data_IF_297733818885
#
_entry.id   IF_297733818885
#
_cell.length_a   1.000
_cell.length_b   1.000
_cell.length_c   1.000
_cell.angle_alpha   90.00
_cell.angle_beta   90.00
_cell.angle_gamma   90.00
#
_symmetry.space_group_name_H-M   'P 1'
#
loop_
_entity.id
_entity.type
_entity.pdbx_description
1 polymer ?
#
# COMPACT_ATOMS: atom_id res chain seq x y z
N UNK A 1 4.66 -17.57 23.20
CA UNK A 1 5.17 -15.84 23.19
C UNK A 1 4.90 -15.21 21.82
N UNK A 2 4.03 -14.33 21.91
CA UNK A 2 3.41 -13.85 20.40
C UNK A 2 4.54 -12.59 20.13
N UNK A 3 5.49 -12.39 21.40
CA UNK A 3 5.89 -10.94 21.56
C UNK A 3 7.72 -11.99 21.67
N UNK A 4 8.29 -12.54 21.39
CA UNK A 4 9.71 -12.87 21.88
C UNK A 4 10.78 -13.54 20.91
N UNK A 5 10.67 -13.00 19.73
CA UNK A 5 11.39 -13.29 18.50
C UNK A 5 12.37 -12.24 18.18
N UNK A 6 13.86 -11.77 18.14
CA UNK A 6 14.44 -10.62 17.68
C UNK A 6 14.14 -10.16 16.83
N UNK A 7 13.52 -9.06 16.71
CA UNK A 7 13.58 -8.89 15.25
C UNK A 7 14.69 -8.14 14.27
N UNK A 8 14.50 -8.69 13.29
CA UNK A 8 15.82 -7.74 12.42
C UNK A 8 15.10 -6.77 11.11
N UNK A 9 16.08 -5.82 11.21
CA UNK A 9 15.78 -5.19 9.95
C UNK A 9 17.57 -4.98 9.23
N UNK A 10 16.83 -5.17 7.70
CA UNK A 10 17.72 -5.36 6.72
C UNK A 10 17.80 -3.77 6.03
N UNK A 11 18.85 -3.12 5.69
CA UNK A 11 18.09 -1.43 5.20
C UNK A 11 19.75 -1.44 4.05
N UNK A 12 19.55 -1.58 3.02
CA UNK A 12 20.62 -1.53 1.81
C UNK A 12 20.41 -0.37 1.00
N UNK A 13 21.13 0.73 0.41
CA UNK A 13 20.58 1.32 -0.39
C UNK A 13 22.11 1.70 -1.04
N UNK A 14 21.66 1.94 -2.76
CA UNK A 14 22.89 1.98 -4.01
C UNK A 14 22.57 3.55 -4.33
N UNK A 15 23.30 4.52 -4.41
CA UNK A 15 22.90 5.39 -5.30
C UNK A 15 23.80 5.99 -6.27
N UNK A 16 23.75 6.25 -7.58
CA UNK A 16 24.71 6.36 -8.36
C UNK A 16 24.33 7.64 -9.15
N UNK A 17 25.05 8.73 -9.07
CA UNK A 17 25.01 9.98 -9.31
C UNK A 17 26.14 10.30 -10.52
N UNK A 18 25.54 11.27 -11.38
CA UNK A 18 26.50 11.75 -12.55
C UNK A 18 26.49 12.78 -13.48
N UNK A 19 26.94 13.07 -14.57
CA UNK A 19 26.83 14.03 -15.33
C UNK A 19 27.13 15.44 -15.74
N UNK A 20 26.96 16.29 -16.94
CA UNK A 20 27.98 17.09 -17.05
C UNK A 20 26.91 18.18 -17.17
N UNK A 21 27.20 19.80 -17.90
CA UNK A 21 26.62 20.30 -17.39
C UNK A 21 25.18 20.66 -18.41
N UNK A 22 25.36 19.46 -19.64
CA UNK A 22 24.17 19.33 -20.15
C UNK A 22 23.20 18.12 -20.09
N UNK A 23 24.07 17.27 -19.26
CA UNK A 23 23.55 16.29 -18.97
C UNK A 23 23.53 15.63 -17.35
N UNK A 24 22.20 15.30 -16.52
CA UNK A 24 22.38 14.96 -15.34
C UNK A 24 21.85 14.09 -15.32
N UNK A 25 22.21 13.04 -14.29
CA UNK A 25 21.43 11.32 -13.81
C UNK A 25 21.95 11.39 -12.88
N UNK A 26 20.79 10.76 -11.91
CA UNK A 26 20.75 9.76 -11.04
C UNK A 26 20.05 9.29 -10.99
N UNK A 27 20.87 7.42 -10.68
CA UNK A 27 19.89 6.25 -9.93
C UNK A 27 20.34 6.11 -8.58
N UNK A 28 18.75 5.52 -7.94
CA UNK A 28 18.92 4.83 -6.42
C UNK A 28 18.28 3.83 -6.59
N UNK A 29 18.49 2.69 -5.92
CA UNK A 29 17.80 1.58 -5.48
C UNK A 29 17.80 1.52 -3.72
N UNK A 30 16.98 1.18 -3.48
CA UNK A 30 16.74 0.87 -1.77
C UNK A 30 15.93 -0.26 -1.36
N UNK A 31 16.61 -1.50 -0.63
CA UNK A 31 16.09 -2.57 -0.11
C UNK A 31 15.96 -2.58 1.35
N UNK A 32 14.28 -2.68 2.00
CA UNK A 32 14.10 -2.20 3.14
C UNK A 32 13.43 -4.17 3.29
N UNK A 33 14.35 -4.75 4.52
CA UNK A 33 13.65 -6.09 4.80
C UNK A 33 13.36 -6.22 6.32
N UNK A 34 12.25 -6.51 7.01
CA UNK A 34 11.99 -6.09 9.12
C UNK A 34 11.10 -7.11 8.72
N UNK A 35 11.73 -8.17 9.86
CA UNK A 35 11.05 -9.01 10.41
C UNK A 35 10.76 -8.68 11.79
N UNK A 36 9.72 -8.15 12.03
CA UNK A 36 8.90 -7.45 13.09
C UNK A 36 9.63 -8.91 14.57
N UNK A 37 9.41 -8.46 15.44
CA UNK A 37 8.81 -9.41 17.06
C UNK A 37 8.07 -9.82 17.31
N UNK A 38 6.57 -9.58 16.30
CA UNK A 38 5.49 -10.35 16.17
C UNK A 38 5.82 -11.27 15.44
N UNK A 39 5.18 -12.75 16.16
CA UNK A 39 5.32 -13.81 14.96
C UNK A 39 4.74 -13.56 13.55
N UNK A 40 4.58 -14.27 12.57
CA UNK A 40 4.33 -14.31 11.45
C UNK A 40 4.43 -12.61 10.34
N UNK A 41 4.96 -11.68 11.37
CA UNK A 41 4.33 -10.35 10.55
C UNK A 41 5.97 -10.20 9.97
N UNK A 42 6.44 -9.59 8.65
CA UNK A 42 7.37 -9.17 7.83
C UNK A 42 7.11 -8.20 6.81
N UNK A 43 7.82 -7.05 6.91
CA UNK A 43 7.96 -5.86 5.54
C UNK A 43 9.19 -6.38 5.10
N UNK A 44 8.88 -6.30 3.39
CA UNK A 44 9.59 -6.08 3.09
C UNK A 44 9.36 -4.98 1.66
N UNK A 45 10.28 -3.90 1.44
CA UNK A 45 10.11 -3.13 -0.12
C UNK A 45 11.48 -2.59 -0.34
N UNK A 46 10.77 -2.88 -2.09
CA UNK A 46 12.02 -2.38 -2.75
C UNK A 46 11.34 -1.48 -3.40
N UNK A 47 12.55 -0.28 -3.53
CA UNK A 47 12.42 1.13 -4.30
C UNK A 47 13.61 1.27 -5.31
N UNK A 48 13.24 1.88 -6.72
CA UNK A 48 13.64 2.38 -7.73
C UNK A 48 13.28 3.51 -8.35
N UNK A 49 14.50 4.11 -8.36
CA UNK A 49 14.61 5.49 -8.88
C UNK A 49 15.51 5.75 -9.95
N UNK A 50 14.75 6.36 -10.98
CA UNK A 50 15.64 6.86 -12.05
C UNK A 50 15.23 8.86 -12.16
N UNK A 51 16.21 9.28 -12.12
CA UNK A 51 16.06 10.78 -12.44
C UNK A 51 16.61 11.00 -13.85
N UNK A 52 16.36 11.25 -15.13
CA UNK A 52 17.35 12.14 -15.79
C UNK A 52 16.86 13.81 -16.18
N UNK A 53 17.72 14.66 -16.14
CA UNK A 53 18.00 15.87 -16.51
C UNK A 53 18.99 16.32 -17.22
N UNK A 54 18.69 16.75 -18.76
CA UNK A 54 19.00 16.86 -19.93
C UNK A 54 18.92 18.34 -20.93
N UNK A 55 19.59 19.49 -21.36
CA UNK A 55 19.76 20.20 -21.66
C UNK A 55 20.28 19.94 -23.13
N UNK A 56 19.67 19.62 -24.20
CA UNK A 56 20.28 19.15 -25.44
C UNK A 56 20.56 20.50 -26.24
N UNK A 57 19.73 21.32 -25.76
CA UNK A 57 20.43 22.98 -26.71
C UNK A 57 19.85 23.74 -25.78
N UNK A 58 20.59 25.18 -25.65
CA UNK A 58 20.19 26.63 -25.14
C UNK A 58 18.82 26.50 -24.85
N UNK A 59 17.99 26.01 -25.51
CA UNK A 59 16.73 26.52 -25.41
C UNK A 59 16.04 25.40 -24.98
N UNK A 60 15.96 23.95 -24.85
CA UNK A 60 15.23 22.94 -24.69
C UNK A 60 16.15 22.59 -23.37
N UNK A 61 14.90 22.09 -22.56
CA UNK A 61 15.28 21.06 -20.84
C UNK A 61 14.03 19.76 -21.48
N UNK A 62 14.90 18.46 -21.01
CA UNK A 62 13.76 17.35 -21.05
C UNK A 62 14.18 16.84 -19.33
N UNK A 63 13.18 16.54 -18.68
CA UNK A 63 13.41 16.20 -17.40
C UNK A 63 12.87 14.93 -17.66
N UNK A 64 13.24 13.48 -16.86
CA UNK A 64 12.63 12.65 -17.00
C UNK A 64 12.50 11.79 -15.45
N UNK A 65 11.40 11.48 -14.79
CA UNK A 65 11.79 10.55 -13.57
C UNK A 65 11.33 9.33 -13.63
N UNK A 66 11.57 8.17 -12.89
CA UNK A 66 10.96 7.34 -12.79
C UNK A 66 11.23 6.24 -11.28
N UNK A 67 9.94 6.33 -10.66
CA UNK A 67 9.55 5.51 -10.06
C UNK A 67 9.00 4.11 -9.62
N UNK A 68 9.91 3.32 -9.06
CA UNK A 68 9.10 1.76 -8.91
C UNK A 68 9.02 1.58 -7.37
N UNK A 69 8.42 1.21 -6.35
CA UNK A 69 8.24 0.62 -5.52
C UNK A 69 7.43 -0.96 -5.05
N UNK A 70 7.60 -1.49 -5.01
CA UNK A 70 7.22 -3.26 -4.72
C UNK A 70 7.61 -3.24 -2.99
N UNK A 71 6.30 -3.66 -2.40
CA UNK A 71 6.23 -3.78 -0.65
C UNK A 71 5.22 -5.11 -0.64
N UNK A 72 6.07 -5.81 -0.21
CA UNK A 72 5.33 -6.96 0.66
C UNK A 72 5.41 -6.60 2.09
N UNK A 73 3.33 -7.35 2.84
CA UNK A 73 3.37 -7.19 4.04
C UNK A 73 3.01 -8.67 4.18
N UNK A 74 4.03 -8.86 5.33
CA UNK A 74 2.75 -10.38 5.88
C UNK A 74 2.30 -9.95 7.56
N UNK A 75 1.51 -11.03 7.36
CA UNK A 75 0.98 -11.17 9.02
C UNK A 75 0.10 -9.97 9.33
N UNK A 76 -1.00 -10.02 9.82
CA UNK A 76 -2.21 -9.21 10.29
C UNK A 76 -1.27 -8.24 10.88
N UNK A 77 -0.18 -8.12 11.45
CA UNK A 77 -0.38 -6.96 12.55
C UNK A 77 -0.47 -6.71 13.81
N UNK A 78 -0.11 -5.94 14.54
CA UNK A 78 -0.55 -5.73 15.94
C UNK A 78 -2.37 -5.27 16.04
N UNK A 79 -2.73 -4.53 15.09
CA UNK A 79 -4.11 -4.49 15.04
C UNK A 79 -4.61 -4.39 13.90
N UNK A 80 -5.96 -4.41 13.67
CA UNK A 80 -6.30 -4.60 11.83
C UNK A 80 -6.37 -2.80 11.72
N UNK A 81 -6.15 -2.49 10.82
CA UNK A 81 -5.88 -0.93 10.47
C UNK A 81 -7.27 -0.76 9.84
N UNK A 82 -8.67 -1.40 9.50
CA UNK A 82 -9.45 -0.65 8.80
C UNK A 82 -10.19 -0.15 10.19
N UNK A 83 -9.90 0.62 10.22
CA UNK A 83 -11.18 1.75 10.97
C UNK A 83 -12.41 1.62 11.54
N UNK A 84 -12.81 0.57 12.18
CA UNK A 84 -13.48 -0.35 13.35
C UNK A 84 -13.57 0.16 14.33
N UNK A 85 -14.27 0.69 15.06
CA UNK A 85 -14.35 0.55 17.04
C UNK A 85 -13.92 0.13 17.59
N UNK A 86 -14.08 -1.72 16.86
CA UNK A 86 -13.82 -3.38 17.69
C UNK A 86 -12.87 -3.90 16.22
N UNK A 87 -11.59 -3.56 16.36
CA UNK A 87 -10.37 -4.02 15.14
C UNK A 87 -9.53 -5.07 17.27
N UNK A 88 -9.54 -5.89 16.28
CA UNK A 88 -8.74 -6.78 17.08
C UNK A 88 -7.80 -6.06 17.22
N UNK A 89 -7.77 -6.48 18.54
CA UNK A 89 -6.43 -5.42 19.37
C UNK A 89 -5.56 -6.60 19.86
N UNK A 90 -4.85 -7.65 19.05
CA UNK A 90 -3.95 -8.54 19.63
C UNK A 90 -2.72 -8.02 20.23
N UNK A 91 -2.38 -6.33 20.56
CA UNK A 91 -1.39 -6.00 21.24
C UNK A 91 -1.73 -6.16 22.45
N UNK A 92 -3.36 -5.65 22.69
CA UNK A 92 -3.92 -5.58 24.29
C UNK A 92 -4.06 -7.24 24.70
N UNK A 93 -4.93 -8.18 23.69
CA UNK A 93 -4.67 -9.42 24.29
C UNK A 93 -3.52 -9.94 24.96
N UNK A 94 -2.10 -10.22 24.12
CA UNK A 94 -1.24 -10.58 24.25
C UNK A 94 -0.57 -10.02 25.80
N UNK A 95 -0.74 -8.68 26.58
CA UNK A 95 -0.40 -8.42 27.67
C UNK A 95 -1.33 -8.66 28.49
N UNK A 96 -2.63 -8.67 28.29
CA UNK A 96 -3.77 -8.97 29.37
C UNK A 96 -4.23 -10.74 29.58
N UNK A 97 -3.92 -11.22 28.40
CA UNK A 97 -3.72 -12.50 28.52
C UNK A 97 -3.04 -13.65 29.69
N UNK A 98 -3.52 -14.26 30.78
CA UNK A 98 -3.16 -14.65 31.41
C UNK A 98 -2.29 -15.60 31.02
N UNK A 99 -0.82 -15.96 31.73
CA UNK A 99 0.34 -16.67 31.66
C UNK A 99 0.13 -18.17 31.55
N UNK A 100 -0.94 -18.53 32.63
CA UNK A 100 -1.16 -19.62 33.14
C UNK A 100 -2.83 -19.98 32.29
N UNK A 101 -2.66 -20.97 31.31
CA UNK A 101 -3.83 -21.24 30.95
C UNK A 101 -5.10 -21.42 31.83
N UNK A 102 -6.35 -21.13 31.82
CA UNK A 102 -7.66 -21.29 32.93
C UNK A 102 -8.26 -22.80 32.38
N UNK A 103 -7.81 -22.80 31.48
CA UNK A 103 -8.37 -24.33 30.66
C UNK A 103 -7.48 -25.21 31.92
N UNK A 104 -9.08 -26.06 32.26
CA UNK A 104 -8.06 -27.22 33.17
C UNK A 104 -8.17 -27.19 34.59
N UNK A 105 -8.45 -25.55 34.76
CA UNK A 105 -8.56 -25.79 36.91
C UNK A 105 -10.14 -25.94 37.04
N UNK A 106 -10.92 -25.97 35.80
CA UNK A 106 -12.94 -26.48 35.68
C UNK A 106 -13.45 -27.02 35.16
N UNK A 107 -13.04 -28.35 34.66
CA UNK A 107 -13.73 -28.77 33.58
C UNK A 107 -15.49 -28.82 34.00
N UNK A 108 -16.08 -28.48 35.02
CA UNK A 108 -17.27 -28.31 35.17
C UNK A 108 -17.59 -26.83 34.57
N UNK A 109 -17.17 -25.77 34.65
CA UNK A 109 -17.51 -24.58 34.04
C UNK A 109 -16.63 -23.84 33.07
N UNK A 110 -16.33 -25.29 31.53
CA UNK A 110 -16.05 -24.06 30.71
C UNK A 110 -16.81 -23.29 29.93
N UNK A 111 -17.94 -22.72 30.80
CA UNK A 111 -18.14 -21.54 29.68
C UNK A 111 -17.83 -20.07 30.03
N UNK A 112 -16.58 -20.20 30.43
CA UNK A 112 -15.67 -19.21 30.39
C UNK A 112 -16.11 -19.48 28.73
N UNK A 113 -16.28 -18.85 28.04
CA UNK A 113 -16.65 -18.62 26.76
C UNK A 113 -15.43 -17.08 26.37
N UNK A 114 -14.65 -17.69 26.25
CA UNK A 114 -13.66 -15.98 26.22
C UNK A 114 -14.48 -15.34 25.21
N UNK A 115 -15.44 -15.67 24.40
CA UNK A 115 -16.26 -14.69 23.75
C UNK A 115 -16.71 -13.38 24.41
N UNK A 116 -16.95 -13.60 25.49
CA UNK A 116 -17.91 -12.76 26.17
C UNK A 116 -16.69 -11.37 26.71
N UNK A 117 -15.62 -11.95 26.94
CA UNK A 117 -14.81 -10.76 27.70
C UNK A 117 -14.25 -10.06 26.22
N UNK A 118 -14.08 -10.99 24.97
CA UNK A 118 -13.08 -10.74 23.47
C UNK A 118 -11.63 -10.89 23.80
N UNK A 119 -10.92 -11.79 24.90
CA UNK A 119 -9.96 -12.00 25.11
C UNK A 119 -9.49 -13.16 24.57
N UNK A 120 -8.54 -13.24 23.61
CA UNK A 120 -8.24 -14.80 22.43
C UNK A 120 -6.85 -14.73 23.06
N UNK A 121 -6.26 -16.60 23.03
CA UNK A 121 -5.08 -16.25 22.74
C UNK A 121 -4.23 -15.84 22.23
N UNK A 122 -3.02 -15.39 22.36
CA UNK A 122 -2.79 -14.32 21.49
C UNK A 122 -1.57 -15.11 20.01
N UNK A 123 -1.56 -15.89 20.61
CA UNK A 123 -0.99 -17.27 19.33
C UNK A 123 -1.94 -17.56 18.18
N UNK A 124 -2.68 -17.89 19.07
CA UNK A 124 -4.32 -18.20 17.64
C UNK A 124 -4.41 -17.19 17.24
N UNK A 125 -4.80 -15.81 18.11
CA UNK A 125 -5.14 -14.46 17.37
C UNK A 125 -3.80 -14.34 16.35
N UNK A 126 -3.01 -14.33 16.28
CA UNK A 126 -1.71 -14.00 15.30
C UNK A 126 -2.31 -14.84 13.82
N UNK A 127 -2.65 -16.68 14.49
CA UNK A 127 -2.83 -17.16 13.23
C UNK A 127 -4.13 -17.03 12.58
N UNK A 128 -4.76 -16.75 13.13
CA UNK A 128 -6.49 -16.29 12.72
C UNK A 128 -6.67 -15.16 12.00
N UNK A 129 -5.21 -14.23 11.51
CA UNK A 129 -5.19 -13.19 11.00
C UNK A 129 -3.72 -12.77 10.28
N UNK A 130 -3.90 -14.01 9.41
CA UNK A 130 -2.76 -14.10 8.30
C UNK A 130 -3.06 -13.06 7.43
N UNK A 131 -2.42 -12.47 6.65
CA UNK A 131 -2.33 -11.14 5.61
C UNK A 131 -1.17 -11.64 5.14
N UNK A 132 -1.23 -11.53 3.55
CA UNK A 132 -0.43 -11.54 2.47
C UNK A 132 -0.76 -10.12 1.54
N UNK A 133 -0.12 -9.07 2.00
CA UNK A 133 -0.47 -7.99 1.17
C UNK A 133 0.81 -7.56 0.10
N UNK A 134 0.86 -7.20 -1.09
CA UNK A 134 1.32 -6.32 -1.79
C UNK A 134 1.00 -5.67 -2.95
N UNK A 135 1.76 -3.77 -2.64
CA UNK A 135 1.53 -2.89 -3.37
C UNK A 135 2.77 -3.23 -4.12
N UNK A 136 2.32 -2.34 -5.49
CA UNK A 136 3.34 -1.90 -6.34
C UNK A 136 2.75 -0.74 -7.01
N UNK A 137 3.48 0.59 -6.74
CA UNK A 137 3.15 1.61 -7.52
C UNK A 137 4.66 2.06 -8.30
N UNK A 138 4.13 2.50 -9.95
CA UNK A 138 5.07 2.93 -10.47
C UNK A 138 4.54 4.19 -10.69
N UNK A 139 5.88 5.26 -10.76
CA UNK A 139 5.51 6.67 -11.33
C UNK A 139 6.44 7.09 -12.32
N UNK A 140 6.05 7.49 -13.54
CA UNK A 140 6.57 8.39 -14.96
C UNK A 140 6.60 9.45 -14.75
N UNK A 141 6.75 10.48 -14.47
CA UNK A 141 6.65 11.49 -14.73
C UNK A 141 8.40 12.59 -15.62
N UNK A 142 7.38 13.21 -16.95
CA UNK A 142 8.43 13.52 -17.86
C UNK A 142 7.93 15.30 -18.25
N UNK A 143 8.79 16.41 -18.62
CA UNK A 143 8.65 17.13 -19.00
C UNK A 143 9.57 18.20 -20.19
N UNK A 144 9.10 18.23 -20.70
CA UNK A 144 9.62 19.02 -21.78
C UNK A 144 9.69 20.88 -21.95
N UNK A 145 11.33 21.14 -21.73
CA UNK A 145 10.73 22.94 -21.65
C UNK A 145 11.25 23.30 -23.19
N UNK A 146 10.50 24.46 -23.97
CA UNK A 146 11.14 24.93 -24.95
C UNK A 146 11.04 26.54 -25.26
N UNK A 147 11.70 27.48 -25.03
CA UNK A 147 12.12 28.56 -25.27
C UNK A 147 12.26 28.54 -26.80
N UNK A 148 10.60 29.02 -27.53
CA UNK A 148 10.52 29.59 -28.62
C UNK A 148 11.11 30.64 -28.95
N UNK A 149 11.17 31.61 -28.32
CA UNK A 149 11.72 33.02 -28.50
C UNK A 149 11.96 33.79 -27.04
N UNK A 150 13.02 34.43 -26.73
CA UNK A 150 13.51 35.45 -25.77
C UNK A 150 12.40 35.22 -24.59
N UNK A 151 12.26 35.26 -23.87
CA UNK A 151 11.20 35.09 -22.89
C UNK A 151 10.23 34.43 -23.09
N UNK A 152 10.22 33.72 -23.73
CA UNK A 152 8.63 33.22 -24.03
C UNK A 152 9.00 31.81 -24.15
N UNK A 153 8.82 30.78 -23.21
CA UNK A 153 8.69 29.41 -22.34
C UNK A 153 7.53 28.86 -22.98
N UNK A 154 7.68 27.63 -23.55
CA UNK A 154 6.43 26.48 -23.69
C UNK A 154 7.01 25.65 -22.67
N UNK A 155 6.40 24.93 -21.87
CA UNK A 155 6.74 23.38 -20.98
C UNK A 155 5.51 22.70 -20.86
N UNK A 156 5.64 21.63 -21.56
CA UNK A 156 4.52 19.91 -21.73
C UNK A 156 5.23 19.25 -20.75
N UNK A 157 4.13 18.99 -19.03
CA UNK A 157 4.55 17.82 -18.39
C UNK A 157 3.89 16.98 -18.93
N UNK A 158 3.90 15.11 -18.82
CA UNK A 158 3.36 14.48 -18.73
C UNK A 158 3.50 13.53 -16.88
N UNK A 159 2.53 13.13 -16.42
CA UNK A 159 2.76 12.25 -15.50
C UNK A 159 1.71 10.94 -15.61
N UNK A 160 2.07 9.91 -15.16
CA UNK A 160 1.96 8.37 -15.10
C UNK A 160 2.18 7.90 -13.99
N UNK A 161 0.77 7.38 -13.68
CA UNK A 161 0.83 6.73 -11.76
C UNK A 161 0.29 5.53 -12.47
N UNK A 162 0.99 4.33 -11.68
CA UNK A 162 0.43 2.74 -11.74
C UNK A 162 0.09 2.76 -10.52
N UNK A 163 -0.87 2.30 -9.52
CA UNK A 163 -0.75 1.53 -8.69
C UNK A 163 -1.89 -0.05 -8.26
N UNK A 164 -0.94 -0.90 -8.13
CA UNK A 164 -2.00 -1.84 -7.65
C UNK A 164 -1.57 -2.19 -6.06
N UNK A 165 -2.58 -2.68 -5.59
CA UNK A 165 -2.60 -3.64 -4.26
C UNK A 165 -3.79 -4.74 -4.42
N UNK A 166 -2.74 -5.61 -3.93
CA UNK A 166 -3.09 -7.61 -4.27
C UNK A 166 -3.10 -7.57 -2.53
N UNK A 167 -4.04 -8.09 -1.57
CA UNK A 167 -4.11 -8.43 -0.24
C UNK A 167 -5.12 -9.24 -0.51
N UNK A 168 -4.39 -10.75 0.14
CA UNK A 168 -5.19 -11.81 0.55
C UNK A 168 -5.28 -11.91 2.33
N UNK A 169 -6.36 -11.83 2.73
CA UNK A 169 -6.35 -11.98 4.44
C UNK A 169 -7.28 -13.43 4.75
N UNK A 170 -7.09 -14.30 5.43
CA UNK A 170 -7.59 -15.08 6.09
C UNK A 170 -8.17 -14.39 7.71
N UNK A 171 -9.64 -15.06 7.84
CA UNK A 171 -9.80 -14.31 9.35
C UNK A 171 -10.38 -15.79 9.92
N UNK A 172 -9.58 -16.03 10.91
CA UNK A 172 -10.39 -17.18 11.77
C UNK A 172 -11.12 -16.77 13.34
N UNK A 173 -11.76 -17.73 13.90
CA UNK A 173 -12.78 -17.53 14.32
C UNK A 173 -12.49 -16.54 15.87
N UNK A 174 -10.72 -16.34 16.00
CA UNK A 174 -10.63 -15.60 16.71
C UNK A 174 -11.00 -13.89 16.01
N UNK A 175 -11.44 -13.84 15.30
CA UNK A 175 -11.25 -12.36 14.54
C UNK A 175 -12.67 -11.63 14.37
N UNK A 176 -12.43 -10.51 14.63
CA UNK A 176 -13.86 -9.53 14.58
C UNK A 176 -14.70 -10.03 13.11
N UNK A 177 -14.18 -9.96 12.05
CA UNK A 177 -14.59 -10.44 10.75
C UNK A 177 -15.28 -11.88 10.87
N UNK A 178 -14.97 -12.60 11.00
CA UNK A 178 -15.57 -14.07 11.09
C UNK A 178 -16.80 -13.94 12.18
N UNK A 179 -16.47 -14.03 13.24
CA UNK A 179 -17.55 -14.12 14.69
C UNK A 179 -18.65 -12.66 14.12
N UNK A 180 -18.27 -11.17 13.90
CA UNK A 180 -19.63 -10.63 13.07
C UNK A 180 -19.59 -10.66 11.84
N UNK A 181 -20.12 -11.74 10.77
CA UNK A 181 -20.05 -11.53 9.79
C UNK A 181 -21.61 -11.21 9.20
N UNK A 182 -22.01 -10.14 8.55
CA UNK A 182 -23.43 -9.44 8.15
C UNK A 182 -24.47 -10.98 7.99
N UNK A 183 -24.21 -11.97 7.63
CA UNK A 183 -24.79 -12.97 7.11
C UNK A 183 -24.96 -14.18 8.36
N UNK A 184 -25.65 -14.18 9.59
CA UNK A 184 -25.58 -14.84 10.37
C UNK A 184 -25.72 -16.27 9.83
N UNK A 185 -25.75 -16.94 8.89
CA UNK A 185 -25.87 -18.32 8.39
C UNK A 185 -23.77 -18.72 8.34
N UNK A 186 -23.16 -17.91 8.10
CA UNK A 186 -21.95 -17.76 8.08
C UNK A 186 -20.83 -16.67 9.28
N UNK A 187 -21.77 -16.66 10.43
CA UNK A 187 -21.07 -16.22 11.52
C UNK A 187 -20.63 -16.89 12.04
N UNK A 188 -19.39 -16.35 12.96
CA UNK A 188 -18.36 -17.73 13.83
C UNK A 188 -17.74 -18.91 12.80
N UNK A 189 -17.63 -18.75 11.33
CA UNK A 189 -16.84 -19.47 10.55
C UNK A 189 -16.00 -18.55 10.22
N UNK A 190 -14.52 -19.42 9.96
CA UNK A 190 -13.41 -18.79 9.09
C UNK A 190 -13.93 -18.56 7.86
N UNK A 191 -13.27 -17.41 7.32
CA UNK A 191 -13.16 -16.66 6.02
C UNK A 191 -12.24 -16.18 5.29
N UNK A 192 -12.05 -15.94 3.80
CA UNK A 192 -11.09 -15.60 3.04
C UNK A 192 -11.77 -14.42 2.71
N UNK A 193 -10.66 -13.50 2.41
CA UNK A 193 -11.03 -11.73 1.59
C UNK A 193 -9.73 -11.68 0.70
N UNK A 194 -10.22 -11.49 -0.85
CA UNK A 194 -9.36 -11.48 -1.75
C UNK A 194 -9.65 -9.94 -2.16
N UNK A 195 -8.94 -9.17 -2.21
CA UNK A 195 -9.15 -7.32 -2.25
C UNK A 195 -7.91 -7.06 -3.24
N UNK A 196 -8.19 -6.65 -4.14
CA UNK A 196 -7.77 -6.31 -5.40
C UNK A 196 -8.20 -5.10 -5.89
N UNK A 197 -6.96 -3.89 -6.22
CA UNK A 197 -7.34 -2.60 -6.52
C UNK A 197 -6.33 -2.48 -6.97
N UNK A 198 -6.56 -1.45 -8.28
CA UNK A 198 -5.76 -1.11 -9.70
C UNK A 198 -6.53 0.05 -9.82
N UNK A 199 -5.29 0.64 -9.66
CA UNK A 199 -5.76 2.47 -10.08
C UNK A 199 -4.24 2.99 -10.97
N UNK A 200 -4.95 4.06 -12.16
CA UNK A 200 -4.14 4.18 -13.22
C UNK A 200 -4.67 6.23 -13.07
N UNK A 201 -3.32 6.58 -13.34
CA UNK A 201 -3.66 8.46 -13.50
C UNK A 201 -3.16 9.30 -14.53
N UNK A 202 -2.93 9.26 -15.13
CA UNK A 202 -2.61 9.89 -16.11
C UNK A 202 -2.71 11.49 -16.52
N UNK A 203 -1.98 12.01 -16.51
CA UNK A 203 -1.65 14.07 -16.20
C UNK A 203 -0.73 14.35 -17.31
N UNK A 204 -1.53 15.71 -17.93
CA UNK A 204 -0.70 16.39 -18.74
C UNK A 204 -1.10 17.80 -18.26
N UNK A 205 -0.08 18.33 -18.36
CA UNK A 205 0.33 20.36 -18.27
C UNK A 205 1.23 21.02 -19.01
N UNK A 206 0.17 21.37 -20.04
CA UNK A 206 0.82 22.76 -21.09
C UNK A 206 0.95 23.76 -20.43
N UNK A 207 2.01 24.45 -20.15
CA UNK A 207 2.40 26.10 -19.67
C UNK A 207 2.50 26.75 -20.74
N UNK A 208 2.47 27.92 -20.98
CA UNK A 208 3.04 29.05 -21.87
C UNK A 208 3.23 30.16 -20.77
N UNK A 209 4.74 30.29 -20.15
CA UNK A 209 5.43 31.56 -19.94
C UNK A 209 5.63 32.75 -20.37
N UNK A 210 5.65 33.44 -20.09
CA UNK A 210 6.14 34.99 -20.72
C UNK A 210 6.48 35.97 -19.84
N UNK A 211 7.70 36.29 -19.84
CA UNK A 211 8.64 37.44 -18.81
C UNK A 211 8.79 38.60 -19.93
N UNK A 212 8.29 39.52 -19.03
CA UNK A 212 7.52 40.82 -20.25
C UNK A 212 9.24 41.83 -19.94
N UNK A 213 10.59 41.67 -18.96
CA UNK A 213 11.32 42.42 -18.68
C UNK A 213 11.68 43.24 -19.77
N UNK A 214 11.87 42.71 -20.97
CA UNK A 214 12.32 43.30 -22.67
C UNK A 214 11.58 44.42 -22.64
N UNK A 215 10.23 44.46 -22.32
CA UNK A 215 9.16 45.77 -22.84
C UNK A 215 9.13 46.00 -21.60
N UNK A 216 9.22 46.27 -20.29
CA UNK A 216 8.90 47.17 -19.61
C UNK A 216 10.66 47.63 -18.98
N UNK A 217 10.85 49.02 -19.28
CA UNK A 217 12.06 49.48 -19.11
C UNK A 217 12.58 49.91 -17.79
N UNK A 218 11.45 50.21 -16.95
CA UNK A 218 11.73 50.45 -15.29
C UNK A 218 12.11 49.09 -14.42
N UNK A 219 13.42 49.00 -14.33
CA UNK A 219 13.46 48.00 -13.54
C UNK A 219 13.29 47.72 -11.97
N UNK A 220 12.38 48.60 -11.69
CA UNK A 220 12.26 48.08 -10.28
C UNK A 220 10.52 47.48 -10.65
N UNK A 221 10.03 47.05 -12.27
CA UNK A 221 8.91 46.32 -12.32
C UNK A 221 9.55 45.34 -12.85
N UNK A 222 9.14 43.77 -12.28
CA UNK A 222 8.89 42.61 -13.19
C UNK A 222 7.68 42.19 -13.21
N UNK A 223 7.49 41.58 -14.68
CA UNK A 223 6.01 41.38 -15.13
C UNK A 223 5.84 39.69 -15.91
N UNK A 224 5.44 38.73 -14.82
CA UNK A 224 5.49 37.34 -15.75
C UNK A 224 4.25 37.01 -15.84
N UNK A 225 3.68 36.40 -17.24
CA UNK A 225 2.21 35.93 -17.33
C UNK A 225 2.72 34.58 -17.78
N UNK A 226 1.98 33.42 -16.57
CA UNK A 226 1.96 32.12 -16.99
C UNK A 226 0.30 31.94 -17.27
N UNK A 227 0.10 31.40 -18.55
CA UNK A 227 -0.56 30.36 -18.93
C UNK A 227 -0.96 29.20 -18.74
N UNK A 228 -1.88 28.58 -18.12
CA UNK A 228 -1.56 27.13 -18.17
C UNK A 228 -3.22 26.14 -18.38
N UNK A 229 -2.90 24.99 -18.93
CA UNK A 229 -3.99 23.73 -18.95
C UNK A 229 -3.26 22.66 -18.66
N UNK A 230 -4.12 22.28 -17.52
CA UNK A 230 -4.05 20.56 -16.95
C UNK A 230 -5.28 19.85 -17.23
N UNK A 231 -4.81 18.53 -17.57
CA UNK A 231 -6.13 17.36 -18.28
C UNK A 231 -5.42 16.25 -17.40
N UNK A 232 -6.14 15.83 -16.51
CA UNK A 232 -6.24 14.25 -16.01
C UNK A 232 -7.44 13.68 -16.21
N UNK A 233 -6.74 12.20 -15.92
CA UNK A 233 -7.36 11.12 -16.19
C UNK A 233 -7.27 10.46 -15.07
N UNK A 234 -8.30 9.78 -14.09
CA UNK A 234 -7.78 8.52 -13.15
C UNK A 234 -8.96 7.65 -13.27
N UNK A 235 -8.58 6.28 -13.70
CA UNK A 235 -9.41 5.07 -13.63
C UNK A 235 -9.19 3.87 -12.09
N UNK A 236 -9.91 3.87 -11.84
CA UNK A 236 -10.13 2.90 -10.53
C UNK A 236 -10.66 1.59 -10.42
N UNK A 237 -10.47 0.54 -10.04
CA UNK A 237 -11.10 -0.67 -10.29
C UNK A 237 -10.54 -1.55 -9.19
N UNK A 238 -11.67 -1.72 -7.97
CA UNK A 238 -11.17 -2.38 -6.94
C UNK A 238 -12.02 -3.74 -7.23
N UNK A 239 -11.85 -4.61 -6.61
CA UNK A 239 -12.20 -5.91 -6.60
C UNK A 239 -12.17 -6.35 -5.40
N UNK A 240 -13.52 -7.35 -4.84
CA UNK A 240 -13.46 -7.77 -3.53
C UNK A 240 -13.93 -9.04 -3.38
N UNK A 241 -13.60 -10.14 -3.03
CA UNK A 241 -14.23 -11.06 -3.23
C UNK A 241 -14.17 -11.90 -1.68
N UNK A 242 -14.74 -12.43 -0.81
CA UNK A 242 -14.78 -13.01 -0.08
C UNK A 242 -15.24 -14.46 -0.31
N UNK A 243 -14.64 -15.53 0.53
CA UNK A 243 -15.14 -16.75 0.76
C UNK A 243 -15.76 -17.25 1.65
N UNK A 244 -16.54 -17.50 2.51
CA UNK A 244 -17.22 -17.84 3.62
C UNK A 244 -17.90 -19.26 4.14
N UNK A 245 -17.72 -19.75 4.76
CA UNK A 245 -18.80 -21.13 5.57
C UNK A 245 -17.49 -21.80 5.59
N UNK A 246 -16.39 -21.59 5.76
CA UNK A 246 -15.37 -22.99 6.05
C UNK A 246 -15.46 -23.46 7.19
N UNK A 247 -15.08 -24.93 7.59
CA UNK A 247 -15.66 -25.64 8.78
C UNK A 247 -14.62 -24.86 9.69
N UNK A 248 -15.31 -25.06 11.05
CA UNK A 248 -14.20 -24.42 11.77
C UNK A 248 -13.36 -24.34 12.65
N UNK A 249 -12.90 -25.89 11.92
CA UNK A 249 -11.71 -26.55 11.95
C UNK A 249 -10.63 -26.29 11.33
N UNK A 250 -10.71 -25.17 10.20
CA UNK A 250 -9.74 -25.45 9.38
C UNK A 250 -9.20 -23.68 9.86
N UNK A 251 -7.86 -24.03 9.25
CA UNK A 251 -6.65 -23.11 9.71
C UNK A 251 -6.42 -22.43 8.37
N UNK A 252 -5.46 -21.10 8.33
CA UNK A 252 -5.41 -20.39 7.19
C UNK A 252 -5.12 -20.97 6.29
N UNK A 253 -3.39 -22.27 6.74
CA UNK A 253 -3.18 -23.20 5.49
C UNK A 253 -4.42 -23.80 4.66
N UNK A 254 -5.58 -24.72 5.27
CA UNK A 254 -6.11 -25.59 4.67
C UNK A 254 -6.81 -24.63 4.11
N UNK A 255 -7.29 -23.51 4.33
CA UNK A 255 -8.16 -22.62 3.76
C UNK A 255 -7.81 -21.95 2.43
N UNK A 256 -6.54 -21.54 2.45
CA UNK A 256 -5.83 -20.89 1.09
C UNK A 256 -5.50 -22.34 0.12
N UNK A 257 -5.61 -23.31 0.59
CA UNK A 257 -5.20 -24.30 -0.43
C UNK A 257 -6.64 -24.83 -1.14
N UNK A 258 -7.60 -24.41 -0.25
CA UNK A 258 -8.81 -24.72 -0.42
C UNK A 258 -9.58 -23.67 -1.87
N UNK A 259 -9.31 -22.43 -1.24
CA UNK A 259 -9.95 -21.15 -2.14
C UNK A 259 -9.60 -20.99 -3.24
N UNK A 260 -7.87 -21.51 -4.00
CA UNK A 260 -7.27 -21.85 -5.07
C UNK A 260 -7.74 -23.21 -5.65
N UNK A 261 -8.40 -23.63 -5.34
CA UNK A 261 -9.76 -24.86 -6.02
C UNK A 261 -10.63 -24.30 -6.47
N UNK A 262 -11.64 -23.50 -5.54
CA UNK A 262 -12.76 -23.12 -5.92
C UNK A 262 -12.80 -21.66 -6.25
N UNK A 263 -14.40 -21.64 -7.07
CA UNK A 263 -14.78 -20.57 -7.45
C UNK A 263 -15.47 -19.59 -6.42
N UNK A 264 -14.96 -18.30 -6.51
CA UNK A 264 -15.45 -17.75 -5.72
C UNK A 264 -17.34 -16.96 -6.23
N UNK A 265 -17.89 -17.13 -5.02
CA UNK A 265 -19.01 -16.45 -5.08
C UNK A 265 -19.18 -15.27 -4.69
N UNK A 266 -19.60 -14.26 -5.84
CA UNK A 266 -19.67 -12.95 -5.10
C UNK A 266 -18.45 -11.70 -5.82
N UNK A 267 -18.59 -10.79 -7.28
CA UNK A 267 -18.19 -10.18 -7.20
C UNK A 267 -18.53 -8.86 -6.99
N UNK A 268 -17.96 -7.54 -6.51
CA UNK A 268 -18.77 -6.90 -7.03
C UNK A 268 -17.42 -5.52 -7.27
N UNK A 269 -17.96 -5.41 -8.62
CA UNK A 269 -17.30 -4.36 -9.39
C UNK A 269 -17.57 -2.92 -8.96
N UNK A 270 -17.31 -2.04 -8.71
CA UNK A 270 -17.06 -0.29 -8.42
C UNK A 270 -16.12 0.31 -9.74
N UNK A 271 -16.87 0.74 -10.69
CA UNK A 271 -16.36 1.80 -11.35
C UNK A 271 -16.99 3.45 -11.07
N UNK A 272 -16.16 4.23 -10.80
CA UNK A 272 -16.08 5.27 -10.35
C UNK A 272 -15.14 5.87 -11.66
N UNK A 273 -16.13 6.66 -12.59
CA UNK A 273 -15.47 7.55 -13.70
C UNK A 273 -14.62 8.67 -13.27
#
# INVERSE_FOLDING_TARGET
>A
MTYGRIGHTYNHNLSITGGTENIKYSFSYAHINDKAIMIGSNFKRDNFSLKLNTKPSKRTTIDLQVRFSDTKVRGGGANDAKGSYNTDKRLKDAVIYPVIPLKGLDEANTSFDDSDMNIFDPITSAADNDEKKQNKNFNMAGAFGWEIMKNLTLKTEFGYDYYTMYDQRYYGLTSYQARNYADQAFADHPLISLDNDVRERFRNTNTINYDFKNLIKNKDHILNMLLGHEYIITKEHENINQIVGFPKTYDAATAWRLSSQGTASGTSDFYSP
#
